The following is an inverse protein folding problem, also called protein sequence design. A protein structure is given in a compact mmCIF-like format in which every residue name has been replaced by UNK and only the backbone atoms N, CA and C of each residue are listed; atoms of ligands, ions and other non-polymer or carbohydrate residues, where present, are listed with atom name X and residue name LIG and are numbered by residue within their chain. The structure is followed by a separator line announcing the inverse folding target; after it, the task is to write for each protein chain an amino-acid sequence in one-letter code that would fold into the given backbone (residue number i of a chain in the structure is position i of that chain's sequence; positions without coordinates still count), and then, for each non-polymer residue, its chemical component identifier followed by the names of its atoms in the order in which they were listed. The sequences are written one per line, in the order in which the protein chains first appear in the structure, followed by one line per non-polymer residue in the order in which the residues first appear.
data_IF_262931127002
#
_entry.id   IF_262931127002
#
_cell.length_a   1.000
_cell.length_b   1.000
_cell.length_c   1.000
_cell.angle_alpha   90.00
_cell.angle_beta   90.00
_cell.angle_gamma   90.00
#
_symmetry.space_group_name_H-M   'P 1'
#
loop_
_entity.id
_entity.type
_entity.pdbx_description
1 polymer ?
#
# COMPACT_ATOMS: atom_id res chain seq x y z
N UNK A 1 50.61 -27.45 -36.21
CA UNK A 1 50.59 -26.32 -36.07
C UNK A 1 49.15 -26.09 -36.48
N UNK A 2 47.70 -26.28 -35.69
CA UNK A 2 46.80 -26.26 -36.07
C UNK A 2 45.58 -24.84 -35.63
N UNK A 3 46.49 -23.78 -36.64
CA UNK A 3 45.42 -22.54 -35.75
C UNK A 3 44.16 -22.23 -35.72
N UNK A 4 43.81 -22.62 -34.73
CA UNK A 4 41.99 -22.00 -34.69
C UNK A 4 41.96 -21.13 -34.39
N UNK A 5 41.13 -20.32 -35.28
CA UNK A 5 40.31 -18.95 -36.21
C UNK A 5 39.44 -18.78 -35.28
N UNK A 6 39.43 -18.39 -34.18
CA UNK A 6 37.90 -18.31 -32.84
C UNK A 6 37.24 -17.36 -34.22
N UNK A 7 36.11 -17.46 -34.44
CA UNK A 7 35.28 -16.85 -35.29
C UNK A 7 34.34 -15.60 -33.98
N UNK A 8 34.51 -14.78 -33.25
CA UNK A 8 33.44 -14.21 -32.31
C UNK A 8 32.73 -14.07 -33.11
N UNK A 9 31.03 -14.17 -33.21
CA UNK A 9 30.31 -13.05 -33.87
C UNK A 9 29.95 -11.82 -33.10
N UNK A 10 29.61 -10.81 -34.06
CA UNK A 10 29.78 -9.54 -33.19
C UNK A 10 27.76 -9.96 -32.28
N UNK A 11 28.06 -9.10 -30.91
CA UNK A 11 26.67 -9.10 -30.73
C UNK A 11 25.57 -8.70 -31.07
N UNK A 12 24.90 -9.26 -31.36
CA UNK A 12 23.35 -8.52 -31.45
C UNK A 12 23.17 -7.20 -31.16
N UNK A 13 23.32 -5.87 -31.97
CA UNK A 13 22.78 -4.95 -31.74
C UNK A 13 21.31 -4.47 -31.76
N UNK A 14 20.62 -4.20 -30.47
CA UNK A 14 19.42 -3.90 -30.64
C UNK A 14 19.42 -2.68 -30.97
N UNK A 15 18.33 -2.72 -32.23
CA UNK A 15 17.72 -1.53 -32.87
C UNK A 15 16.26 -1.48 -31.83
N UNK A 16 16.79 0.00 -30.80
CA UNK A 16 15.71 0.12 -30.63
C UNK A 16 14.41 1.15 -30.84
N UNK A 17 13.75 0.26 -31.60
CA UNK A 17 12.17 0.38 -32.48
C UNK A 17 11.19 -0.30 -32.31
N UNK A 18 10.87 -0.84 -30.78
CA UNK A 18 9.92 -1.48 -30.70
C UNK A 18 9.10 -1.54 -29.43
N UNK A 19 7.49 -0.80 -28.87
CA UNK A 19 7.07 -0.31 -28.05
C UNK A 19 7.43 -1.62 -27.20
N UNK A 20 8.20 -1.92 -26.71
CA UNK A 20 8.77 -2.96 -25.31
C UNK A 20 7.52 -2.41 -24.16
N UNK A 21 6.77 -2.88 -24.15
CA UNK A 21 6.24 -2.65 -22.12
C UNK A 21 7.23 -3.15 -21.63
N UNK A 22 8.34 -2.36 -21.03
CA UNK A 22 9.36 -2.41 -20.14
C UNK A 22 9.06 -3.06 -18.83
N UNK A 23 9.68 -3.73 -18.09
CA UNK A 23 9.26 -4.34 -16.45
C UNK A 23 9.29 -2.86 -15.78
N UNK A 24 8.10 -2.17 -15.24
CA UNK A 24 8.94 -1.19 -14.08
C UNK A 24 10.26 -1.53 -13.21
N UNK A 25 10.32 -0.35 -12.76
CA UNK A 25 11.50 -0.52 -11.81
C UNK A 25 13.27 -0.85 -12.53
N UNK A 26 13.15 -1.03 -13.60
CA UNK A 26 14.88 -1.15 -14.65
C UNK A 26 14.75 0.05 -14.52
N UNK A 27 13.99 1.10 -14.63
CA UNK A 27 14.27 2.45 -15.07
C UNK A 27 13.70 3.47 -13.61
N UNK A 28 14.09 4.25 -13.77
CA UNK A 28 13.69 5.33 -13.09
C UNK A 28 12.23 5.73 -12.91
N UNK A 29 11.43 5.61 -12.07
CA UNK A 29 10.10 5.51 -12.20
C UNK A 29 9.67 7.17 -12.96
N UNK A 30 8.32 7.01 -13.61
CA UNK A 30 7.90 8.31 -13.41
C UNK A 30 6.69 9.23 -12.43
N UNK A 31 7.73 9.87 -11.28
CA UNK A 31 6.22 10.54 -10.47
C UNK A 31 5.48 11.32 -10.80
N UNK A 32 4.11 11.24 -10.70
CA UNK A 32 3.39 12.37 -11.31
C UNK A 32 3.19 12.95 -9.51
N UNK A 33 2.64 14.43 -9.64
CA UNK A 33 2.60 15.30 -8.57
C UNK A 33 1.23 15.28 -7.94
N UNK A 34 1.28 14.84 -6.97
CA UNK A 34 -0.39 14.27 -6.22
C UNK A 34 -1.15 15.61 -6.66
N UNK A 35 -1.88 15.41 -6.91
CA UNK A 35 -3.40 16.43 -7.06
C UNK A 35 -4.01 16.46 -5.60
N UNK A 36 -3.37 17.20 -4.34
CA UNK A 36 -4.21 17.24 -3.25
C UNK A 36 -5.07 18.27 -3.39
N UNK A 37 -5.53 19.20 -4.11
CA UNK A 37 -6.07 20.37 -4.61
C UNK A 37 -7.97 19.81 -5.07
N UNK A 38 -7.55 18.68 -5.69
CA UNK A 38 -9.14 18.43 -5.78
C UNK A 38 -9.69 17.63 -5.06
N UNK A 39 -11.35 18.26 -5.36
CA UNK A 39 -11.83 17.45 -4.59
C UNK A 39 -11.75 15.99 -4.28
N UNK A 40 -11.80 15.74 -5.12
CA UNK A 40 -11.90 13.89 -5.67
C UNK A 40 -10.68 13.46 -4.56
N UNK A 41 -9.64 14.30 -4.73
CA UNK A 41 -8.94 13.64 -3.50
C UNK A 41 -9.07 12.97 -2.06
N UNK A 42 -10.16 13.32 -2.09
CA UNK A 42 -10.38 13.33 -0.68
C UNK A 42 -11.66 12.69 -0.34
N UNK A 43 -12.52 11.65 -1.49
CA UNK A 43 -13.56 11.07 -1.65
C UNK A 43 -12.38 10.24 -1.04
N UNK A 44 -13.73 9.10 -0.23
CA UNK A 44 -13.56 7.98 0.60
C UNK A 44 -13.34 6.93 -0.88
N UNK A 45 -14.88 6.85 -1.10
CA UNK A 45 -14.94 5.59 -2.06
C UNK A 45 -14.39 5.65 -3.39
N UNK A 46 -14.15 7.18 -4.10
CA UNK A 46 -12.71 6.88 -4.94
C UNK A 46 -11.65 6.20 -4.56
N UNK A 47 -11.10 6.61 -3.16
CA UNK A 47 -9.82 5.69 -2.79
C UNK A 47 -9.66 4.75 -2.30
N UNK A 48 -11.38 3.90 -1.91
CA UNK A 48 -11.22 3.04 -1.09
C UNK A 48 -11.40 1.73 -2.83
N UNK A 49 -11.84 2.25 -3.80
CA UNK A 49 -12.08 1.95 -4.96
C UNK A 49 -10.40 2.03 -5.62
N UNK A 50 -9.86 2.84 -5.63
CA UNK A 50 -8.08 2.50 -6.25
C UNK A 50 -7.59 1.74 -5.31
N UNK A 51 -7.11 1.50 -3.59
CA UNK A 51 -6.84 0.67 -2.99
C UNK A 51 -7.39 -0.37 -3.19
N UNK A 52 -8.69 -0.86 -3.48
CA UNK A 52 -8.82 -2.32 -3.99
C UNK A 52 -8.28 -2.87 -5.52
N UNK A 53 -8.31 -2.08 -6.85
CA UNK A 53 -7.09 -2.01 -7.90
C UNK A 53 -6.06 -2.74 -7.26
N UNK A 54 -5.21 -1.57 -6.54
CA UNK A 54 -3.66 -1.95 -6.03
C UNK A 54 -3.21 -3.30 -5.30
N UNK A 55 -4.12 -3.31 -4.52
CA UNK A 55 -4.35 -4.88 -3.73
C UNK A 55 -4.35 -5.61 -4.81
N UNK A 56 -4.84 -5.55 -5.31
CA UNK A 56 -5.22 -7.08 -6.35
C UNK A 56 -4.11 -6.92 -7.35
N UNK A 57 -3.48 -6.15 -7.76
CA UNK A 57 -2.29 -6.07 -8.19
C UNK A 57 -1.22 -6.69 -7.35
N UNK A 58 -1.28 -6.14 -6.16
CA UNK A 58 -0.01 -6.52 -5.44
C UNK A 58 0.25 -8.03 -4.89
N UNK A 59 -1.47 -8.81 -4.49
CA UNK A 59 -1.82 -9.74 -4.46
C UNK A 59 -1.29 -10.82 -5.35
N UNK A 60 -1.17 -10.35 -6.99
CA UNK A 60 -1.63 -11.17 -8.11
C UNK A 60 0.37 -10.94 -8.12
N UNK A 61 1.25 -10.56 -7.32
CA UNK A 61 2.70 -10.53 -8.06
C UNK A 61 3.42 -10.43 -6.99
N UNK A 62 3.03 -10.56 -5.40
CA UNK A 62 3.85 -10.83 -4.01
C UNK A 62 5.27 -10.22 -3.75
N UNK A 63 5.90 -9.98 -4.93
CA UNK A 63 7.36 -9.06 -5.02
C UNK A 63 7.55 -8.10 -3.79
N UNK A 64 6.77 -7.49 -3.37
CA UNK A 64 6.89 -6.47 -1.44
C UNK A 64 6.73 -7.16 -0.75
N UNK A 65 6.79 -8.59 -0.16
CA UNK A 65 6.33 -9.05 1.23
C UNK A 65 7.47 -8.73 2.09
N UNK A 66 8.48 -8.65 1.40
CA UNK A 66 9.70 -8.86 2.10
C UNK A 66 10.43 -7.01 2.51
N UNK A 67 9.75 -6.13 1.91
CA UNK A 67 10.15 -4.79 2.43
C UNK A 67 9.12 -3.65 3.27
N UNK A 68 8.31 -4.35 3.98
CA UNK A 68 7.09 -3.41 4.42
C UNK A 68 6.26 -4.24 4.82
N UNK A 69 5.72 -4.44 6.37
CA UNK A 69 4.65 -5.01 7.17
C UNK A 69 3.34 -4.41 6.48
N UNK A 70 3.18 -3.60 5.52
CA UNK A 70 1.57 -3.61 4.90
C UNK A 70 1.73 -4.70 4.20
N UNK A 71 2.30 -5.44 3.00
CA UNK A 71 1.99 -6.42 2.15
C UNK A 71 1.85 -7.51 2.90
N UNK A 72 2.47 -8.34 3.94
CA UNK A 72 2.05 -9.13 4.84
C UNK A 72 0.84 -9.09 5.68
N UNK A 73 0.23 -7.76 5.90
CA UNK A 73 -0.92 -7.47 6.46
C UNK A 73 -2.65 -7.61 5.39
N UNK A 74 -1.75 -7.26 4.14
CA UNK A 74 -2.94 -7.50 2.95
C UNK A 74 -3.07 -8.84 2.92
N UNK A 75 -1.93 -9.47 2.64
CA UNK A 75 -2.38 -11.10 2.39
C UNK A 75 -2.87 -11.98 3.82
N UNK A 76 -2.23 -11.59 4.57
CA UNK A 76 -3.01 -12.25 5.44
C UNK A 76 -4.41 -11.88 5.92
N UNK A 77 -4.97 -10.38 5.14
CA UNK A 77 -6.15 -10.05 5.66
C UNK A 77 -7.22 -11.08 3.76
N UNK A 78 -6.71 -11.09 3.01
CA UNK A 78 -6.97 -11.74 1.48
C UNK A 78 -7.28 -13.16 2.04
N UNK A 79 -5.69 -14.17 2.44
CA UNK A 79 -6.38 -15.46 2.94
C UNK A 79 -7.14 -15.24 4.52
N UNK A 80 -7.49 -14.86 4.77
CA UNK A 80 -8.45 -14.78 6.09
C UNK A 80 -10.17 -14.73 5.45
N UNK A 81 -10.08 -13.77 4.28
CA UNK A 81 -11.57 -13.68 3.34
C UNK A 81 -11.74 -15.13 2.70
N UNK A 82 -10.98 -15.79 2.17
CA UNK A 82 -11.75 -17.22 2.16
C UNK A 82 -11.68 -17.68 0.42
N UNK A 83 -11.85 -16.17 -0.23
CA UNK A 83 -11.97 -16.55 -1.93
C UNK A 83 -10.55 -16.55 -2.00
N UNK A 84 -9.69 -16.08 -1.79
CA UNK A 84 -8.42 -15.85 -2.25
C UNK A 84 -7.59 -14.46 -3.00
N UNK A 85 -9.35 -13.87 -3.19
CA UNK A 85 -9.25 -13.09 -4.07
C UNK A 85 -9.31 -11.63 -2.76
N UNK A 86 -8.75 -9.91 -3.64
CA UNK A 86 -9.29 -8.60 -2.88
C UNK A 86 -10.50 -8.75 -2.49
N UNK A 87 -11.52 -8.83 -3.60
CA UNK A 87 -12.86 -9.18 -3.10
C UNK A 87 -13.63 -9.07 -1.98
N UNK A 88 -12.96 -10.28 -1.64
CA UNK A 88 -13.71 -11.14 -0.18
C UNK A 88 -13.40 -10.08 1.05
N UNK A 89 -12.28 -8.84 0.86
CA UNK A 89 -12.10 -8.69 1.98
C UNK A 89 -12.77 -7.39 2.26
N UNK A 90 -13.30 -7.31 3.53
CA UNK A 90 -14.32 -6.05 3.90
C UNK A 90 -13.62 -4.87 3.52
N UNK A 91 -14.06 -4.01 3.03
CA UNK A 91 -13.60 -2.82 2.59
C UNK A 91 -12.55 -1.90 3.93
N UNK A 92 -13.53 -1.86 5.33
CA UNK A 92 -12.99 -1.63 6.33
C UNK A 92 -11.83 -1.99 6.68
N UNK A 93 -11.51 -3.25 5.99
CA UNK A 93 -9.86 -4.19 6.56
C UNK A 93 -8.39 -3.43 5.88
N UNK A 94 -9.08 -2.69 4.51
CA UNK A 94 -8.16 -2.06 3.95
C UNK A 94 -7.38 -0.88 4.68
N UNK A 95 -7.96 -0.02 5.81
CA UNK A 95 -7.37 1.08 6.37
C UNK A 95 -5.84 0.19 7.36
N UNK A 96 -6.03 -0.62 7.86
CA UNK A 96 -5.24 -2.04 8.46
C UNK A 96 -3.29 -1.77 7.77
N UNK A 97 -3.73 -2.07 6.06
CA UNK A 97 -3.17 -2.25 5.49
C UNK A 97 -2.58 -0.63 5.25
N UNK A 98 -3.27 0.35 4.93
CA UNK A 98 -2.77 1.94 5.26
C UNK A 98 -1.90 2.14 6.05
N UNK A 99 -2.29 1.85 7.80
CA UNK A 99 -1.57 2.05 8.75
C UNK A 99 0.07 1.55 8.78
N UNK A 100 -0.16 0.69 8.31
CA UNK A 100 1.39 -0.35 7.89
C UNK A 100 2.21 0.04 6.88
N UNK A 101 1.45 0.96 6.39
CA UNK A 101 2.33 1.99 5.13
C UNK A 101 3.34 3.20 5.90
N UNK A 102 4.67 3.50 5.97
CA UNK A 102 4.93 4.45 6.10
C UNK A 102 6.32 5.37 5.23
N UNK A 103 5.44 5.65 4.04
CA UNK A 103 5.38 6.21 3.15
C UNK A 103 6.91 6.11 2.63
N UNK A 104 7.93 5.12 2.69
CA UNK A 104 9.53 5.18 2.58
C UNK A 104 9.70 5.10 0.84
N UNK A 105 8.54 4.99 -0.07
CA UNK A 105 8.73 4.64 -1.23
C UNK A 105 9.72 3.33 -1.72
N UNK A 106 10.04 2.43 -0.73
CA UNK A 106 11.01 1.39 -1.46
C UNK A 106 10.42 0.82 -2.47
N UNK A 107 8.94 0.45 -2.18
CA UNK A 107 8.62 -0.97 -3.02
C UNK A 107 7.96 0.15 -4.29
N UNK A 108 7.99 0.73 -4.64
CA UNK A 108 7.72 1.81 -5.76
C UNK A 108 9.09 1.84 -6.51
N UNK A 109 10.06 2.21 -5.76
CA UNK A 109 11.14 2.53 -6.67
C UNK A 109 12.67 1.23 -6.38
N UNK A 110 12.15 0.15 -6.03
CA UNK A 110 13.16 -0.68 -6.25
C UNK A 110 12.32 -2.46 -6.60
N UNK A 111 11.21 -2.39 -6.44
CA UNK A 111 10.67 -4.06 -6.99
C UNK A 111 9.46 -3.44 -7.86
N UNK A 112 9.01 -2.70 -7.63
CA UNK A 112 7.19 -2.68 -8.36
C UNK A 112 7.51 -2.78 -9.70
N UNK A 113 7.19 -3.86 -10.38
CA UNK A 113 7.00 -4.23 -11.98
C UNK A 113 6.56 -3.29 -12.46
N UNK A 114 5.21 -2.58 -12.16
CA UNK A 114 3.86 -1.86 -12.28
C UNK A 114 3.83 -0.26 -12.83
N UNK A 115 5.07 0.06 -12.00
CA UNK A 115 5.19 1.71 -12.01
C UNK A 115 5.36 2.27 -13.75
N UNK A 116 5.23 3.17 -13.88
CA UNK A 116 5.01 4.06 -14.94
C UNK A 116 6.56 3.99 -15.56
N UNK A 117 6.76 3.83 -17.07
CA UNK A 117 5.78 3.90 -17.45
C UNK A 117 4.73 3.05 -17.93
N UNK A 118 4.62 1.78 -16.92
CA UNK A 118 3.86 0.56 -17.13
C UNK A 118 2.61 1.40 -16.96
N UNK A 119 1.41 0.44 -17.84
CA UNK A 119 0.22 1.08 -18.29
C UNK A 119 -0.69 1.05 -17.04
N UNK A 120 -0.66 -0.29 -16.28
CA UNK A 120 -1.51 -0.15 -14.97
C UNK A 120 -0.86 1.05 -14.02
N UNK A 121 -0.07 1.95 -14.05
CA UNK A 121 0.29 2.93 -13.72
C UNK A 121 0.47 2.95 -11.54
N UNK A 122 1.05 1.73 -11.11
CA UNK A 122 1.24 1.60 -9.69
C UNK A 122 1.84 2.12 -9.42
N UNK A 123 0.80 3.16 -8.68
CA UNK A 123 1.80 3.99 -7.03
C UNK A 123 1.31 3.48 -5.51
N UNK A 124 1.60 2.85 -5.32
CA UNK A 124 1.35 2.07 -3.65
C UNK A 124 1.51 3.76 -2.83
N UNK A 125 2.76 4.34 -2.61
CA UNK A 125 2.42 4.86 -1.75
C UNK A 125 1.72 6.45 -2.25
N UNK A 126 1.89 6.86 -3.26
CA UNK A 126 0.75 7.82 -3.24
C UNK A 126 -0.52 7.51 -2.70
N UNK A 127 -1.21 6.41 -2.94
CA UNK A 127 -2.51 5.74 -2.57
C UNK A 127 -2.54 6.02 -1.31
N UNK A 128 -1.62 5.13 -0.54
CA UNK A 128 -1.38 5.40 0.75
C UNK A 128 -0.86 6.66 1.43
N UNK A 129 -0.49 7.35 0.95
CA UNK A 129 -0.74 8.99 1.83
C UNK A 129 -2.52 9.25 1.34
N UNK A 130 -2.88 9.52 0.26
CA UNK A 130 -4.28 9.85 0.25
C UNK A 130 -5.36 9.37 0.95
N UNK A 131 -5.39 7.84 1.20
CA UNK A 131 -5.34 7.09 2.40
C UNK A 131 -5.54 7.88 3.74
N UNK A 132 -3.81 8.19 3.92
CA UNK A 132 -4.04 9.16 5.47
C UNK A 132 -4.26 10.14 5.37
N UNK A 133 -4.60 11.10 4.39
CA UNK A 133 -4.97 12.40 4.13
C UNK A 133 -6.46 12.34 4.40
N UNK A 134 -6.95 11.30 3.94
CA UNK A 134 -8.72 11.29 4.21
C UNK A 134 -8.70 10.72 5.93
N UNK A 135 -8.22 9.80 6.37
CA UNK A 135 -8.26 10.14 7.98
C UNK A 135 -7.67 10.59 8.54
N UNK A 136 -6.89 11.61 8.38
CA UNK A 136 -6.32 12.90 9.29
C UNK A 136 -7.72 13.54 9.46
N UNK A 137 -8.39 13.86 7.67
CA UNK A 137 -9.63 14.30 8.05
C UNK A 137 -10.74 14.42 8.70
N UNK A 138 -10.90 13.05 9.44
CA UNK A 138 -12.06 12.31 9.10
C UNK A 138 -11.53 12.04 10.79
N UNK A 139 -10.55 12.19 11.69
CA UNK A 139 -9.96 11.31 12.87
C UNK A 139 -9.07 12.93 13.67
N UNK A 140 -8.92 13.79 12.92
CA UNK A 140 -8.31 14.60 13.49
C UNK A 140 -6.50 14.28 13.76
N UNK A 141 -6.20 13.18 13.27
CA UNK A 141 -5.16 12.31 13.81
C UNK A 141 -4.97 10.83 12.61
N UNK A 142 -3.82 10.61 12.21
CA UNK A 142 -3.67 9.54 11.91
C UNK A 142 -3.98 7.93 12.79
N UNK A 143 -4.61 7.09 11.96
CA UNK A 143 -4.68 5.48 12.61
C UNK A 143 -3.22 5.22 12.16
N UNK A 144 -2.69 5.23 13.83
CA UNK A 144 -1.67 4.20 13.94
C UNK A 144 -2.23 2.81 14.83
N UNK A 145 -1.69 2.05 14.25
CA UNK A 145 -2.55 0.42 14.42
C UNK A 145 -2.74 0.28 15.60
N UNK A 146 -4.40 0.06 15.47
CA UNK A 146 -5.04 -0.31 16.85
C UNK A 146 -4.14 -0.86 17.88
N UNK A 147 -3.55 -2.23 17.46
CA UNK A 147 -2.82 -3.15 18.01
C UNK A 147 -1.58 -2.80 19.22
N UNK A 148 -0.65 -1.48 18.41
CA UNK A 148 0.02 -1.12 19.20
C UNK A 148 -0.41 -0.05 19.49
N UNK A 149 -1.34 -0.20 21.25
CA UNK A 149 -2.06 0.85 21.59
C UNK A 149 -1.65 2.06 21.49
N UNK A 150 -1.88 3.02 21.33
CA UNK A 150 -1.47 4.20 21.59
C UNK A 150 -0.72 4.42 23.00
N UNK A 151 -0.03 5.12 23.10
CA UNK A 151 1.05 4.77 24.01
C UNK A 151 0.13 5.42 25.62
N UNK A 152 0.40 4.69 26.64
CA UNK A 152 -1.00 5.18 27.81
C UNK A 152 -1.10 5.98 28.06
N UNK A 153 -0.24 6.88 27.72
CA UNK A 153 0.01 8.55 27.75
C UNK A 153 -0.75 9.29 26.70
N UNK A 154 -0.53 8.91 25.74
CA UNK A 154 -1.54 9.41 24.13
C UNK A 154 -2.89 9.38 24.29
N UNK A 155 -3.50 7.86 25.09
CA UNK A 155 -5.02 7.55 25.34
C UNK A 155 -5.44 8.29 26.57
N UNK A 156 -5.13 9.05 27.57
CA UNK A 156 -5.02 10.27 28.86
C UNK A 156 -5.07 11.56 28.24
N UNK A 157 -4.35 11.90 27.18
CA UNK A 157 -4.46 13.37 26.78
C UNK A 157 -5.28 13.39 26.08
N UNK A 158 -6.82 14.15 26.23
CA UNK A 158 -7.85 14.82 25.68
C UNK A 158 -6.78 15.57 24.68
N UNK A 159 -6.50 15.23 23.15
CA UNK A 159 -6.58 16.29 21.99
C UNK A 159 -7.70 16.77 21.99
N UNK A 160 -7.55 18.61 22.32
CA UNK A 160 -8.52 19.25 22.17
C UNK A 160 -9.18 19.55 20.49
N UNK A 161 -9.27 18.73 19.72
CA UNK A 161 -10.06 18.68 18.33
C UNK A 161 -10.79 17.33 18.09
N UNK A 162 -10.50 16.36 19.05
CA UNK A 162 -11.40 15.19 19.06
C UNK A 162 -12.25 15.11 19.87
N UNK A 163 -13.69 15.33 18.45
CA UNK A 163 -15.06 15.10 19.04
C UNK A 163 -15.17 13.77 19.17
N UNK A 164 -16.17 13.93 20.13
CA UNK A 164 -16.46 12.50 21.31
C UNK A 164 -17.41 11.70 20.85
N UNK A 165 -17.37 12.04 19.53
CA UNK A 165 -18.63 11.22 18.99
C UNK A 165 -18.66 9.74 18.33
N UNK A 166 -17.37 9.13 18.08
CA UNK A 166 -17.00 8.32 17.47
C UNK A 166 -18.05 6.80 19.03
N UNK A 167 -18.98 6.76 19.87
CA UNK A 167 -19.28 5.85 19.93
C UNK A 167 -20.06 4.74 18.94
N UNK A 168 -19.37 3.37 19.09
CA UNK A 168 -20.25 2.51 18.22
C UNK A 168 -19.07 1.50 17.22
N UNK A 169 -17.96 0.55 18.24
CA UNK A 169 -17.64 -0.18 17.97
C UNK A 169 -17.25 -1.37 18.78
N UNK A 170 -18.15 -2.12 18.88
CA UNK A 170 -18.49 -2.94 20.68
C UNK A 170 -16.93 -3.95 20.79
N UNK A 171 -16.89 -4.18 21.94
CA UNK A 171 -16.02 -4.79 21.83
C UNK A 171 -16.38 -5.51 23.25
N UNK A 172 -16.99 -6.76 23.07
CA UNK A 172 -17.65 -7.87 24.58
C UNK A 172 -16.45 -8.51 25.21
N UNK A 173 -16.09 -8.37 26.40
CA UNK A 173 -15.40 -9.08 27.64
C UNK A 173 -16.71 -8.55 28.67
N UNK A 174 -16.64 -9.89 29.95
CA UNK A 174 -17.36 -9.65 30.56
C UNK A 174 -16.94 -9.71 32.38
N UNK A 175 -17.74 -9.33 33.56
CA UNK A 175 -17.03 -8.76 34.56
C UNK A 175 -15.97 -9.02 35.00
N UNK A 176 -15.13 -7.72 35.37
CA UNK A 176 -13.48 -8.50 36.16
C UNK A 176 -14.38 -8.75 37.55
N UNK A 177 -14.07 -9.60 38.12
CA UNK A 177 -14.56 -9.87 39.58
C UNK A 177 -13.02 -9.21 40.42
N UNK A 178 -13.26 -8.54 41.48
CA UNK A 178 -12.43 -8.06 42.33
C UNK A 178 -11.92 -8.96 43.18
N UNK A 179 -10.38 -8.77 42.90
CA UNK A 179 -9.12 -9.60 44.12
C UNK A 179 -8.15 -8.53 44.59
N UNK A 180 -7.55 -8.03 45.28
CA UNK A 180 -7.85 -7.89 46.59
C UNK A 180 -7.58 -6.06 47.13
#
# INVERSE_FOLDING_TARGET
MVSLSNHVSPAPTFNGKGNIMREGNLQAPTRHPIDWKNPDFYDEASCEKELERIFDICHGCRRCVSLCNAFPMLFDLIDEAGDLETAGVPKEKFWKVVDQCYLCDVCYMTKCPYVPPHEWNLDFPHTMLRAKAIQYRVDGHLRLDSDRGACRECREQEWPGASRDAKGAGGSSGPRAARI
#
